data_IF_087974588417
#
_entry.id   IF_087974588417
#
_cell.length_a   1.000
_cell.length_b   1.000
_cell.length_c   1.000
_cell.angle_alpha   90.00
_cell.angle_beta   90.00
_cell.angle_gamma   90.00
#
_symmetry.space_group_name_H-M   'P 1'
#
loop_
_entity.id
_entity.type
_entity.pdbx_description
1 polymer ?
#
# COMPACT_ATOMS: atom_id res chain seq x y z
N UNK A 1 9.91 -17.76 -36.77
CA UNK A 1 8.47 -17.34 -37.01
C UNK A 1 8.20 -16.52 -35.12
N UNK A 2 8.68 -15.29 -34.96
CA UNK A 2 8.55 -14.84 -33.26
C UNK A 2 7.20 -14.18 -33.93
N UNK A 3 6.17 -14.35 -34.29
CA UNK A 3 5.60 -13.82 -34.33
C UNK A 3 4.04 -13.42 -33.30
N UNK A 4 4.00 -13.09 -32.21
CA UNK A 4 3.50 -11.89 -31.42
C UNK A 4 4.63 -11.05 -30.52
N UNK A 5 5.04 -9.57 -30.60
CA UNK A 5 5.59 -8.81 -29.85
C UNK A 5 5.24 -8.85 -28.61
N UNK A 6 4.50 -9.81 -27.71
CA UNK A 6 4.50 -9.99 -26.26
C UNK A 6 5.80 -10.21 -25.56
N UNK A 7 6.56 -9.32 -25.05
CA UNK A 7 7.16 -9.55 -23.98
C UNK A 7 6.65 -10.15 -23.17
N UNK A 8 7.72 -11.27 -22.95
CA UNK A 8 7.22 -12.69 -21.72
C UNK A 8 7.18 -11.76 -20.69
N UNK A 9 6.11 -11.78 -19.77
CA UNK A 9 6.39 -11.79 -18.54
C UNK A 9 6.35 -12.80 -17.48
N UNK A 10 7.69 -13.20 -16.73
CA UNK A 10 7.92 -13.85 -15.71
C UNK A 10 7.31 -13.82 -14.22
N UNK A 11 6.04 -14.42 -14.02
CA UNK A 11 5.58 -14.14 -12.35
C UNK A 11 7.08 -14.79 -11.29
N UNK A 12 7.66 -14.23 -10.60
CA UNK A 12 8.44 -14.33 -9.83
C UNK A 12 8.21 -15.27 -8.69
N UNK A 13 7.09 -15.64 -8.13
CA UNK A 13 6.58 -15.99 -7.41
C UNK A 13 6.09 -17.51 -7.22
N UNK A 14 5.70 -17.65 -8.62
CA UNK A 14 5.03 -19.00 -9.11
C UNK A 14 5.98 -19.73 -10.10
N UNK A 15 6.79 -19.03 -10.41
CA UNK A 15 8.34 -19.25 -11.33
C UNK A 15 7.73 -19.79 -12.91
N UNK A 16 6.50 -19.13 -13.37
CA UNK A 16 5.85 -19.07 -14.69
C UNK A 16 5.58 -17.96 -15.50
N UNK A 17 5.73 -18.24 -16.52
CA UNK A 17 5.27 -17.00 -17.86
C UNK A 17 3.78 -16.74 -17.38
N UNK A 18 3.55 -15.61 -17.32
CA UNK A 18 1.96 -14.93 -17.06
C UNK A 18 1.48 -14.14 -18.49
N UNK A 19 0.32 -14.03 -18.34
CA UNK A 19 -0.36 -13.50 -19.74
C UNK A 19 -0.29 -11.89 -19.40
N UNK A 20 0.96 -11.23 -20.03
CA UNK A 20 0.80 -9.50 -19.66
C UNK A 20 -0.30 -8.60 -19.68
N UNK A 21 -1.27 -9.19 -20.47
CA UNK A 21 -2.71 -8.02 -20.40
C UNK A 21 -3.27 -8.35 -19.16
N UNK A 22 -3.10 -9.58 -18.90
CA UNK A 22 -3.88 -9.89 -17.05
C UNK A 22 -2.85 -9.29 -16.38
N UNK A 23 -1.69 -9.46 -16.21
CA UNK A 23 -0.36 -9.14 -15.15
C UNK A 23 -0.57 -7.44 -14.84
N UNK A 24 -0.44 -6.94 -16.08
CA UNK A 24 -0.18 -5.75 -16.18
C UNK A 24 -0.90 -4.71 -15.44
N UNK A 25 -1.99 -4.45 -15.54
CA UNK A 25 -2.93 -3.45 -14.85
C UNK A 25 -2.70 -3.92 -13.66
N UNK A 26 -2.19 -4.83 -12.82
CA UNK A 26 -2.22 -5.17 -10.93
C UNK A 26 -0.86 -4.43 -10.56
N UNK A 27 0.25 -4.76 -11.77
CA UNK A 27 2.05 -4.32 -11.62
C UNK A 27 1.69 -3.16 -10.78
N UNK A 28 0.79 -2.00 -11.85
CA UNK A 28 1.22 -0.51 -11.97
C UNK A 28 -0.02 0.50 -10.99
N UNK A 29 -0.84 -0.79 -10.30
CA UNK A 29 -1.86 -0.07 -9.78
C UNK A 29 -1.70 0.11 -8.60
N UNK A 30 -2.40 1.77 -8.59
CA UNK A 30 -1.66 2.69 -6.97
C UNK A 30 -0.58 3.33 -7.23
N UNK A 31 0.43 3.12 -8.15
CA UNK A 31 1.86 3.31 -8.42
C UNK A 31 1.72 4.69 -8.74
N UNK A 32 2.21 5.95 -8.16
CA UNK A 32 2.25 7.53 -8.68
C UNK A 32 3.51 7.54 -9.55
N UNK A 33 3.77 7.58 -10.10
CA UNK A 33 4.66 8.46 -10.82
C UNK A 33 5.47 9.88 -11.26
N UNK A 34 6.48 10.41 -11.01
CA UNK A 34 6.86 11.59 -11.13
C UNK A 34 6.83 11.67 -12.82
N UNK A 35 7.55 13.47 -12.96
CA UNK A 35 7.63 13.89 -14.51
C UNK A 35 8.58 13.01 -15.22
N UNK A 36 9.33 12.45 -14.65
CA UNK A 36 10.62 11.26 -15.49
C UNK A 36 10.16 9.95 -15.13
N UNK A 37 8.96 9.49 -15.24
CA UNK A 37 8.28 8.07 -15.21
C UNK A 37 9.26 7.32 -13.96
N UNK A 38 9.59 8.02 -12.95
CA UNK A 38 10.11 7.49 -11.75
C UNK A 38 9.11 6.81 -10.86
N UNK A 39 9.10 5.88 -10.53
CA UNK A 39 7.86 5.55 -9.05
C UNK A 39 8.13 6.30 -7.72
N UNK A 40 7.16 7.40 -7.57
CA UNK A 40 7.67 7.84 -5.95
C UNK A 40 6.66 7.39 -4.85
N UNK A 41 5.49 7.14 -5.24
CA UNK A 41 4.92 6.73 -4.09
C UNK A 41 3.49 5.04 -4.84
N UNK A 42 3.52 4.66 -3.37
CA UNK A 42 2.45 3.52 -3.78
C UNK A 42 1.24 3.96 -2.54
N UNK A 43 -0.31 3.20 -3.34
CA UNK A 43 -1.11 2.76 -2.52
C UNK A 43 -1.35 1.98 -2.77
N UNK A 44 -1.58 0.67 -1.72
CA UNK A 44 -1.63 -0.60 -1.88
C UNK A 44 -3.16 -1.20 -1.69
N UNK A 45 -4.01 -0.13 -1.32
CA UNK A 45 -5.17 -0.51 -1.48
C UNK A 45 -6.10 -0.26 -2.73
N UNK A 46 -6.98 -1.28 -3.65
CA UNK A 46 -7.18 -0.97 -4.88
C UNK A 46 -8.46 -0.01 -4.43
N UNK A 47 -9.13 0.63 -3.45
CA UNK A 47 -10.21 1.90 -3.39
C UNK A 47 -10.25 2.43 -2.74
N UNK A 48 -8.76 2.77 -2.12
CA UNK A 48 -8.40 3.78 -1.11
C UNK A 48 -7.32 4.48 -1.13
N UNK A 49 -6.86 5.40 -0.66
CA UNK A 49 -5.63 6.24 -0.86
C UNK A 49 -5.66 6.32 0.65
N UNK A 50 -5.81 5.66 1.77
CA UNK A 50 -5.43 5.83 3.25
C UNK A 50 -4.25 5.41 3.63
N UNK A 51 -3.84 4.64 3.03
CA UNK A 51 -2.72 4.10 3.32
C UNK A 51 -1.31 4.18 2.06
N UNK A 52 -0.42 4.46 2.41
CA UNK A 52 0.51 4.60 1.34
C UNK A 52 1.85 4.42 1.56
N UNK A 53 2.70 4.06 0.84
CA UNK A 53 4.32 4.01 0.63
C UNK A 53 5.00 5.33 0.00
N UNK A 54 5.99 5.34 0.39
CA UNK A 54 6.90 6.45 0.05
C UNK A 54 7.87 6.77 0.79
N UNK A 55 9.19 6.28 0.03
CA UNK A 55 10.71 6.19 0.08
C UNK A 55 11.38 7.33 1.12
N UNK A 56 10.53 8.79 0.93
CA UNK A 56 10.56 9.74 1.46
C UNK A 56 10.16 9.81 2.97
N UNK A 57 8.95 9.18 3.29
CA UNK A 57 8.29 9.36 4.22
C UNK A 57 8.42 7.56 4.67
N UNK A 58 8.85 7.90 6.24
CA UNK A 58 9.07 6.90 7.24
C UNK A 58 10.20 5.84 6.54
N UNK A 59 10.81 5.97 5.54
CA UNK A 59 11.81 5.18 5.08
C UNK A 59 11.04 3.53 4.32
N UNK A 60 10.04 4.49 3.50
CA UNK A 60 9.07 3.73 2.77
C UNK A 60 8.38 2.50 3.39
N UNK A 61 8.30 2.55 4.80
CA UNK A 61 7.09 1.76 5.45
C UNK A 61 5.87 2.74 5.66
N UNK A 62 4.70 1.65 5.45
CA UNK A 62 3.73 1.88 5.32
C UNK A 62 3.16 3.01 6.48
N UNK A 63 2.36 4.00 6.02
CA UNK A 63 1.67 5.29 6.83
C UNK A 63 0.63 5.31 6.42
N UNK A 64 -0.59 6.31 6.91
CA UNK A 64 -1.67 6.45 6.33
C UNK A 64 -1.05 7.95 6.34
N UNK A 65 -2.34 8.30 4.72
CA UNK A 65 -2.13 9.32 4.43
C UNK A 65 -2.71 10.66 5.04
N UNK A 66 -3.59 10.46 6.26
CA UNK A 66 -3.78 11.85 6.67
C UNK A 66 -2.48 11.82 7.93
N UNK A 67 -1.70 12.30 8.36
CA UNK A 67 -0.78 12.57 9.22
C UNK A 67 0.59 11.42 9.05
N UNK A 68 0.76 10.93 7.92
CA UNK A 68 1.99 10.09 7.81
C UNK A 68 2.30 8.75 8.81
N UNK A 69 1.60 8.72 10.06
CA UNK A 69 1.58 7.85 10.76
C UNK A 69 1.84 6.29 10.55
N UNK A 70 2.88 5.71 11.24
CA UNK A 70 2.88 4.75 10.71
C UNK A 70 1.85 3.58 11.10
N UNK A 71 1.18 2.90 10.26
CA UNK A 71 0.13 2.05 9.97
C UNK A 71 0.51 0.54 11.67
N UNK A 72 1.66 0.32 11.54
CA UNK A 72 1.73 -0.63 12.76
C UNK A 72 1.98 -0.05 13.93
N UNK A 73 2.08 1.28 14.38
CA UNK A 73 1.93 2.41 15.77
C UNK A 73 0.90 2.43 15.72
N UNK A 74 -0.44 2.71 15.01
CA UNK A 74 -1.72 2.72 15.18
C UNK A 74 -2.75 1.64 15.58
N UNK A 75 -2.11 0.35 15.10
CA UNK A 75 -2.46 -0.86 15.03
C UNK A 75 -2.16 -1.23 16.78
N UNK A 76 -1.25 -1.13 16.91
CA UNK A 76 0.30 -1.26 18.85
C UNK A 76 -0.57 -0.76 19.41
N UNK A 77 -1.38 0.84 19.07
CA UNK A 77 -1.79 1.53 19.80
C UNK A 77 -3.49 1.12 20.21
N UNK A 78 -3.87 0.90 18.86
CA UNK A 78 -5.40 0.31 19.13
C UNK A 78 -5.48 -1.02 20.18
N UNK A 79 -4.50 -2.12 20.23
CA UNK A 79 -4.27 -3.22 20.86
C UNK A 79 -4.24 -2.85 22.37
N UNK A 80 -3.36 -1.68 22.76
CA UNK A 80 -3.00 -1.36 23.81
C UNK A 80 -4.54 -0.92 24.67
N UNK A 81 -4.81 0.32 24.22
CA UNK A 81 -5.80 1.58 24.37
C UNK A 81 -6.93 0.57 24.42
N UNK A 82 -7.48 -0.51 23.20
CA UNK A 82 -8.84 -0.71 23.60
C UNK A 82 -10.16 0.00 22.94
N UNK A 83 -9.47 1.79 21.98
CA UNK A 83 -10.41 2.80 21.82
C UNK A 83 -10.12 3.71 21.05
N UNK A 84 -10.62 3.37 19.45
CA UNK A 84 -9.64 4.25 18.41
C UNK A 84 -10.15 5.69 17.81
N UNK A 85 -11.69 6.35 19.06
CA UNK A 85 -11.51 7.57 18.84
C UNK A 85 -10.33 8.47 20.12
N UNK A 86 -9.95 7.99 21.24
CA UNK A 86 -8.75 7.63 21.91
C UNK A 86 -7.13 8.19 20.82
N UNK A 87 -7.11 6.40 20.45
CA UNK A 87 -5.80 6.60 19.31
C UNK A 87 -5.86 7.78 17.99
N UNK A 88 -7.10 8.34 17.72
CA UNK A 88 -7.12 9.32 16.72
C UNK A 88 -6.47 10.61 17.25
N UNK A 89 -7.08 11.02 18.64
CA UNK A 89 -7.04 11.70 19.24
C UNK A 89 -5.29 12.10 19.63
N UNK A 90 -5.22 10.82 19.90
CA UNK A 90 -3.72 11.08 20.34
C UNK A 90 -2.36 11.09 19.27
N UNK A 91 -2.66 10.79 18.19
CA UNK A 91 -2.17 10.50 17.13
C UNK A 91 -1.95 11.72 16.19
N UNK A 92 -3.73 12.79 16.43
CA UNK A 92 -4.18 13.74 15.50
C UNK A 92 -4.10 13.33 13.66
N UNK A 93 -4.67 11.97 14.05
CA UNK A 93 -5.39 12.00 12.75
C UNK A 93 -7.09 11.62 12.72
N UNK A 94 -7.71 11.49 11.90
CA UNK A 94 -8.64 11.15 11.51
C UNK A 94 -9.01 9.74 12.07
N UNK A 95 -10.60 9.13 12.22
CA UNK A 95 -10.91 7.84 13.08
C UNK A 95 -10.89 6.65 11.78
N UNK A 96 -11.06 7.26 10.48
CA UNK A 96 -10.96 6.44 9.65
C UNK A 96 -9.55 6.00 8.94
N UNK A 97 -8.82 6.87 9.38
CA UNK A 97 -7.26 6.51 9.20
C UNK A 97 -6.76 5.52 10.16
N UNK A 98 -7.13 5.54 11.35
CA UNK A 98 -7.00 4.33 12.70
C UNK A 98 -8.00 2.89 12.31
N UNK A 99 -9.15 3.50 11.30
CA UNK A 99 -9.34 2.21 10.91
C UNK A 99 -9.01 1.18 9.79
N UNK A 100 -8.18 2.38 8.31
CA UNK A 100 -7.72 1.67 7.91
C UNK A 100 -6.08 1.61 7.83
N UNK A 101 -5.72 2.34 8.73
CA UNK A 101 -4.26 1.21 9.29
C UNK A 101 -4.80 0.05 10.12
N UNK A 102 -5.71 0.05 10.86
CA UNK A 102 -6.13 -1.84 11.46
C UNK A 102 -6.53 -2.65 10.30
N UNK A 103 -7.01 -2.32 9.37
CA UNK A 103 -7.77 -3.12 7.94
C UNK A 103 -6.31 -3.72 7.23
N UNK A 104 -5.63 -2.79 7.04
CA UNK A 104 -4.52 -2.77 6.65
C UNK A 104 -3.27 -3.87 7.06
N UNK A 105 -2.91 -3.55 8.35
CA UNK A 105 -2.28 -4.50 9.50
C UNK A 105 -3.05 -6.13 9.52
N UNK A 106 -4.50 -5.88 9.77
CA UNK A 106 -4.78 -7.46 9.27
C UNK A 106 -4.71 -7.91 8.87
N UNK A 107 -4.60 -7.53 7.11
CA UNK A 107 -4.61 -7.81 5.78
C UNK A 107 -3.38 -8.86 5.59
N UNK A 108 -1.97 -8.01 6.40
CA UNK A 108 -0.84 -8.44 5.73
C UNK A 108 -0.73 -9.74 6.86
N UNK A 109 -1.66 -10.42 8.00
CA UNK A 109 -1.28 -11.05 8.48
C UNK A 109 -1.88 -12.82 8.19
N UNK A 110 -3.21 -12.20 7.36
CA UNK A 110 -3.97 -13.10 6.56
C UNK A 110 -3.19 -14.04 5.51
#
# INVERSE_FOLDING_TARGET
MEETGETELLDLVRRQYAFRKVIEPSLYHGIEFDQNQLATRWYPSHRSKAVMLDPEVSFGKPVVADGAVRTEILYDAVLAEGNKNLVARLYEVPVAAVDAAIAFEESLAA
#
